data_IF_389751914798
#
_entry.id   IF_389751914798
#
_cell.length_a   1.000
_cell.length_b   1.000
_cell.length_c   1.000
_cell.angle_alpha   90.00
_cell.angle_beta   90.00
_cell.angle_gamma   90.00
#
_symmetry.space_group_name_H-M   'P 1'
#
loop_
_entity.id
_entity.type
_entity.pdbx_description
1 polymer ?
#
# COMPACT_ATOMS: atom_id res chain seq x y z
N UNK A 1 10.85 -50.31 38.49
CA UNK A 1 9.98 -49.04 38.24
C UNK A 1 10.48 -47.95 37.54
N UNK A 2 10.49 -47.83 36.13
CA UNK A 2 11.15 -46.62 35.69
C UNK A 2 10.06 -46.34 34.44
N UNK A 3 9.19 -46.91 33.81
CA UNK A 3 8.49 -46.43 32.97
C UNK A 3 7.07 -45.86 32.89
N UNK A 4 7.07 -45.69 34.38
CA UNK A 4 5.81 -44.47 34.62
C UNK A 4 6.38 -42.99 34.09
N UNK A 5 7.42 -42.49 34.64
CA UNK A 5 8.41 -41.06 34.74
C UNK A 5 8.30 -41.31 33.10
N UNK A 6 8.57 -41.80 32.38
CA UNK A 6 9.13 -41.43 31.26
C UNK A 6 7.50 -41.63 30.15
N UNK A 7 6.65 -42.15 30.53
CA UNK A 7 5.27 -41.65 30.16
C UNK A 7 4.61 -40.71 30.28
N UNK A 8 4.55 -39.70 31.85
CA UNK A 8 4.30 -38.80 31.88
C UNK A 8 5.14 -37.83 31.29
N UNK A 9 6.47 -38.00 31.16
CA UNK A 9 7.19 -36.99 30.50
C UNK A 9 6.25 -36.63 28.90
N UNK A 10 6.52 -37.94 28.19
CA UNK A 10 6.52 -37.75 27.08
C UNK A 10 4.79 -37.33 26.47
N UNK A 11 3.97 -37.17 27.57
CA UNK A 11 2.45 -36.93 27.04
C UNK A 11 2.45 -35.40 27.69
N UNK A 12 3.33 -34.93 28.60
CA UNK A 12 3.38 -33.32 28.81
C UNK A 12 4.52 -32.59 27.70
N UNK A 13 5.06 -33.94 26.96
CA UNK A 13 5.95 -33.01 25.48
C UNK A 13 4.77 -33.14 24.59
N UNK A 14 4.11 -33.95 24.25
CA UNK A 14 3.11 -34.01 23.25
C UNK A 14 1.91 -32.84 23.37
N UNK A 15 1.19 -32.51 24.50
CA UNK A 15 0.28 -31.44 25.17
C UNK A 15 1.39 -30.16 24.48
N UNK A 16 2.57 -29.76 25.21
CA UNK A 16 3.21 -28.79 24.65
C UNK A 16 3.53 -28.60 23.13
N UNK A 17 3.39 -29.54 22.39
CA UNK A 17 3.78 -29.76 21.25
C UNK A 17 2.42 -28.79 20.51
N UNK A 18 0.90 -29.43 21.07
CA UNK A 18 -0.35 -29.07 20.91
C UNK A 18 -0.59 -27.67 21.14
N UNK A 19 -0.43 -27.42 22.40
CA UNK A 19 -0.21 -25.64 23.15
C UNK A 19 0.37 -24.98 21.64
N UNK A 20 2.03 -25.29 21.29
CA UNK A 20 2.65 -24.19 20.57
C UNK A 20 1.48 -24.30 18.97
N UNK A 21 1.71 -25.29 18.28
CA UNK A 21 0.45 -25.76 17.20
C UNK A 21 -0.55 -24.38 17.32
N UNK A 22 -1.42 -24.28 18.08
CA UNK A 22 -2.31 -24.03 18.03
C UNK A 22 -2.10 -22.69 18.75
N UNK A 23 -1.15 -21.97 19.27
CA UNK A 23 -0.21 -20.30 19.39
C UNK A 23 0.27 -20.53 17.92
N UNK A 24 0.60 -21.16 17.19
CA UNK A 24 1.18 -20.43 16.26
C UNK A 24 0.10 -20.43 14.91
N UNK A 25 -0.70 -21.28 15.17
CA UNK A 25 -2.00 -21.32 14.18
C UNK A 25 -2.80 -20.15 14.74
N UNK A 26 -2.98 -19.51 15.65
CA UNK A 26 -3.54 -18.01 16.13
C UNK A 26 -3.00 -17.35 15.47
N UNK A 27 -1.30 -17.12 15.57
CA UNK A 27 -0.64 -16.09 14.91
C UNK A 27 -0.74 -15.93 13.57
N UNK A 28 -0.75 -16.84 12.94
CA UNK A 28 -0.27 -17.20 11.83
C UNK A 28 -2.06 -16.49 10.93
N UNK A 29 -3.11 -16.50 11.76
CA UNK A 29 -4.40 -16.20 11.33
C UNK A 29 -4.51 -14.54 11.85
N UNK A 30 -4.12 -14.04 12.84
CA UNK A 30 -3.41 -12.85 12.49
C UNK A 30 -3.18 -11.79 11.70
N UNK A 31 -1.93 -12.99 11.13
CA UNK A 31 -0.66 -12.72 10.16
C UNK A 31 -1.07 -12.55 8.89
N UNK A 32 -2.40 -13.34 8.56
CA UNK A 32 -3.17 -13.58 7.42
C UNK A 32 -3.92 -12.51 7.27
N UNK A 33 -4.86 -11.93 8.55
CA UNK A 33 -5.60 -10.25 8.49
C UNK A 33 -4.71 -9.08 8.26
N UNK A 34 -3.23 -9.26 8.94
CA UNK A 34 -2.76 -8.14 9.03
C UNK A 34 -2.24 -7.76 7.54
N UNK A 35 -2.08 -8.85 6.49
CA UNK A 35 -1.74 -9.74 5.03
C UNK A 35 -2.78 -9.26 4.44
N UNK A 36 -4.10 -9.28 4.24
CA UNK A 36 -5.23 -8.70 3.62
C UNK A 36 -5.54 -7.62 3.87
N UNK A 37 -5.66 -6.65 5.30
CA UNK A 37 -5.83 -5.20 5.10
C UNK A 37 -4.30 -4.44 4.40
N UNK A 38 -2.87 -4.61 4.45
CA UNK A 38 -1.88 -4.36 3.92
C UNK A 38 -2.16 -4.17 1.97
N UNK A 39 -2.79 -5.29 2.03
CA UNK A 39 -3.11 -5.81 0.21
C UNK A 39 -4.38 -4.79 -0.21
N UNK A 40 -5.35 -4.39 0.60
CA UNK A 40 -6.16 -3.13 0.29
C UNK A 40 -5.93 -1.99 0.66
N UNK A 41 -5.15 -1.66 1.50
CA UNK A 41 -4.55 -0.29 1.42
C UNK A 41 -3.25 -0.15 0.44
N UNK A 42 -2.32 -1.08 -0.48
CA UNK A 42 -1.75 -0.68 -1.48
C UNK A 42 -2.54 -0.67 -2.70
N UNK A 43 -3.87 -1.42 -3.02
CA UNK A 43 -4.62 -1.30 -3.62
C UNK A 43 -4.95 -0.21 -4.04
N UNK A 44 -5.64 0.31 -2.56
CA UNK A 44 -6.44 1.66 -2.96
C UNK A 44 -5.76 2.70 -2.71
N UNK A 45 -3.91 3.28 -2.68
CA UNK A 45 -3.29 3.73 -2.54
C UNK A 45 -2.89 3.93 -4.08
N UNK A 46 -2.67 2.20 -4.91
CA UNK A 46 -2.61 2.72 -6.40
C UNK A 46 -3.67 3.51 -7.21
N UNK A 47 -4.84 3.23 -7.06
CA UNK A 47 -6.05 3.87 -7.04
C UNK A 47 -6.19 5.13 -7.05
N UNK A 48 -5.95 6.01 -5.83
CA UNK A 48 -5.48 7.29 -5.46
C UNK A 48 -4.84 8.06 -6.57
N UNK A 49 -3.34 7.32 -6.53
CA UNK A 49 -2.24 7.86 -7.32
C UNK A 49 -3.04 8.08 -8.64
N UNK A 50 -3.52 6.73 -9.21
CA UNK A 50 -4.21 6.92 -10.29
C UNK A 50 -5.05 7.97 -10.71
N UNK A 51 -5.79 8.27 -9.73
CA UNK A 51 -7.18 9.29 -10.14
C UNK A 51 -6.18 11.00 -9.80
N UNK A 52 -4.88 10.91 -9.28
CA UNK A 52 -4.50 12.51 -8.60
C UNK A 52 -3.66 12.40 -10.34
N UNK A 53 -3.05 11.70 -10.88
CA UNK A 53 -2.66 11.38 -12.36
C UNK A 53 -3.23 11.77 -13.37
N UNK A 54 -5.04 11.34 -13.76
CA UNK A 54 -5.87 11.69 -14.29
C UNK A 54 -6.33 12.97 -14.01
N UNK A 55 -5.95 13.82 -13.22
CA UNK A 55 -6.70 14.73 -12.92
C UNK A 55 -5.22 15.90 -13.24
N UNK A 56 -3.76 15.07 -12.81
CA UNK A 56 -3.01 16.58 -13.45
C UNK A 56 -2.60 16.70 -14.81
N UNK A 57 -2.88 15.19 -15.52
CA UNK A 57 -3.63 15.56 -17.04
C UNK A 57 -4.45 16.22 -17.85
N UNK A 58 -5.81 16.64 -17.09
CA UNK A 58 -6.36 17.43 -16.95
C UNK A 58 -6.24 18.85 -16.64
N UNK A 59 -5.46 19.09 -16.25
CA UNK A 59 -4.68 20.67 -15.55
C UNK A 59 -3.79 21.28 -16.37
N UNK A 60 -2.71 19.85 -17.11
CA UNK A 60 -1.83 20.54 -17.83
C UNK A 60 -2.79 20.60 -19.49
N UNK A 61 -3.63 19.47 -19.66
CA UNK A 61 -4.87 19.76 -21.29
C UNK A 61 -5.19 21.58 -20.62
N UNK A 62 -5.69 22.21 -20.00
CA UNK A 62 -6.34 23.39 -19.24
C UNK A 62 -4.81 24.14 -19.78
N UNK A 63 -4.05 24.18 -19.14
CA UNK A 63 -2.80 25.02 -19.28
C UNK A 63 -2.24 24.88 -20.66
N UNK A 64 -2.40 23.77 -21.41
CA UNK A 64 -2.14 23.92 -22.83
C UNK A 64 -3.44 24.78 -23.49
N UNK A 65 -4.70 24.63 -23.70
CA UNK A 65 -5.48 25.63 -24.30
C UNK A 65 -5.66 26.46 -23.57
N UNK A 66 -5.64 27.30 -22.49
CA UNK A 66 -5.40 28.16 -22.28
C UNK A 66 -3.54 28.97 -22.82
N UNK A 67 -2.91 28.75 -22.99
CA UNK A 67 -1.79 28.85 -23.35
C UNK A 67 -2.03 29.06 -25.22
N UNK A 68 -2.40 28.48 -25.42
CA UNK A 68 -3.39 28.05 -27.45
C UNK A 68 -4.10 29.36 -27.30
N UNK A 69 -5.14 29.99 -26.68
CA UNK A 69 -6.35 30.67 -26.33
C UNK A 69 -5.57 32.14 -26.60
N UNK A 70 -4.55 32.05 -25.37
CA UNK A 70 -3.74 33.31 -25.25
C UNK A 70 -2.90 33.62 -26.33
N UNK A 71 -2.22 32.76 -27.34
CA UNK A 71 -1.82 33.05 -28.45
C UNK A 71 -2.96 33.30 -29.46
N UNK A 72 -3.33 32.49 -29.79
CA UNK A 72 -4.66 33.05 -30.82
C UNK A 72 -5.08 34.68 -30.59
N UNK A 73 -5.78 35.11 -28.95
CA UNK A 73 -6.11 36.02 -28.77
C UNK A 73 -4.98 37.54 -29.07
N UNK A 74 -3.94 37.42 -28.99
CA UNK A 74 -2.87 38.23 -29.08
C UNK A 74 -2.46 38.87 -30.11
N UNK A 75 -2.43 37.66 -31.04
CA UNK A 75 -2.93 37.77 -32.49
C UNK A 75 -4.33 38.61 -32.94
N UNK A 76 -5.13 38.25 -32.12
CA UNK A 76 -6.77 39.22 -32.66
C UNK A 76 -6.26 40.66 -31.59
N UNK A 77 -5.89 40.58 -30.95
CA UNK A 77 -6.10 41.67 -29.59
C UNK A 77 -5.39 42.94 -30.13
N UNK A 78 -4.01 42.71 -30.91
CA UNK A 78 -3.47 43.69 -32.22
C UNK A 78 -4.08 44.39 -32.55
N UNK A 79 -5.33 43.81 -33.01
CA UNK A 79 -6.26 44.40 -34.02
C UNK A 79 -7.95 45.95 -32.75
N UNK A 80 -7.70 44.90 -31.88
CA UNK A 80 -8.44 45.95 -30.49
C UNK A 80 -8.15 45.76 -29.48
N UNK A 81 -7.76 47.01 -28.83
CA UNK A 81 -7.95 46.94 -27.23
C UNK A 81 -7.19 45.80 -26.38
N UNK A 82 -5.75 45.46 -26.27
CA UNK A 82 -5.51 44.25 -25.68
C UNK A 82 -5.70 44.16 -24.01
N UNK A 83 -5.50 45.41 -23.21
CA UNK A 83 -4.95 45.54 -21.99
C UNK A 83 -5.57 44.62 -20.93
N UNK A 84 -6.95 44.84 -20.98
CA UNK A 84 -7.94 44.13 -19.73
C UNK A 84 -7.69 42.58 -19.77
N UNK A 85 -7.84 42.01 -21.27
CA UNK A 85 -7.67 40.45 -21.44
C UNK A 85 -6.95 40.06 -20.89
N UNK A 86 -5.60 40.11 -21.57
CA UNK A 86 -4.04 39.67 -21.13
C UNK A 86 -3.88 39.68 -20.05
N UNK A 87 -4.46 40.46 -18.79
CA UNK A 87 -4.26 40.60 -17.27
C UNK A 87 -5.01 39.12 -17.10
N UNK A 88 -6.08 39.33 -17.14
CA UNK A 88 -7.07 37.39 -16.44
C UNK A 88 -6.54 36.51 -16.95
N UNK A 89 -6.03 36.74 -18.48
CA UNK A 89 -5.61 34.72 -18.89
C UNK A 89 -3.73 34.73 -18.47
N UNK A 90 -3.20 35.70 -17.63
CA UNK A 90 -2.09 35.67 -17.40
C UNK A 90 -2.27 34.99 -15.92
N UNK A 91 -3.34 36.19 -15.16
CA UNK A 91 -3.57 35.16 -13.89
C UNK A 91 -3.97 34.01 -13.90
N UNK A 92 -5.13 33.31 -14.46
CA UNK A 92 -5.25 31.75 -14.78
C UNK A 92 -4.56 31.06 -14.86
N UNK A 93 -3.44 31.75 -16.04
CA UNK A 93 -2.49 30.50 -16.17
C UNK A 93 -1.56 30.24 -15.14
N UNK A 94 -0.97 32.14 -13.92
CA UNK A 94 -0.47 31.61 -12.87
C UNK A 94 -1.08 30.35 -12.10
N UNK A 95 -2.47 30.57 -11.76
CA UNK A 95 -3.24 29.83 -10.74
C UNK A 95 -3.16 28.50 -11.32
N UNK A 96 -3.29 27.76 -12.87
CA UNK A 96 -3.21 26.67 -13.08
C UNK A 96 -2.06 26.19 -12.69
N UNK A 97 -0.70 26.60 -13.12
CA UNK A 97 0.57 26.50 -12.95
C UNK A 97 0.54 25.91 -10.82
N UNK A 98 0.21 27.01 -10.32
CA UNK A 98 0.07 26.70 -8.75
C UNK A 98 -0.78 25.40 -8.84
N UNK A 99 -1.76 24.95 -9.12
CA UNK A 99 -2.48 24.20 -9.09
C UNK A 99 -1.86 22.38 -9.46
N UNK A 100 -1.08 22.69 -10.93
CA UNK A 100 -0.34 21.43 -11.29
C UNK A 100 0.92 21.38 -10.07
N UNK A 101 1.66 22.22 -9.65
CA UNK A 101 2.52 22.32 -8.86
C UNK A 101 1.85 21.27 -7.38
N UNK A 102 1.18 21.49 -6.67
CA UNK A 102 0.60 20.77 -6.04
C UNK A 102 -0.53 19.43 -6.29
N UNK A 103 -0.49 19.07 -7.38
CA UNK A 103 -0.75 17.72 -7.54
C UNK A 103 0.26 17.20 -7.91
N UNK A 104 1.49 17.66 -8.15
CA UNK A 104 2.36 17.00 -8.33
C UNK A 104 3.04 16.16 -7.25
N UNK A 105 3.21 17.64 -6.19
CA UNK A 105 3.47 17.11 -4.86
C UNK A 105 2.51 15.83 -4.12
N UNK A 106 1.19 15.92 -4.50
CA UNK A 106 0.28 15.26 -3.75
C UNK A 106 0.48 13.70 -4.66
N UNK A 107 0.90 13.49 -5.62
CA UNK A 107 1.39 12.40 -6.01
C UNK A 107 2.62 11.82 -4.78
N UNK A 108 3.66 12.72 -5.55
CA UNK A 108 4.79 12.49 -4.66
C UNK A 108 4.63 11.55 -3.13
N UNK A 109 3.70 12.60 -2.67
CA UNK A 109 3.02 11.90 -1.25
C UNK A 109 2.84 10.83 -1.02
N UNK A 110 1.71 10.56 -2.15
CA UNK A 110 1.00 9.36 -2.26
C UNK A 110 1.82 8.13 -2.76
N UNK A 111 3.08 8.30 -3.44
CA UNK A 111 3.88 7.46 -3.69
C UNK A 111 4.78 6.66 -3.23
N UNK A 112 5.25 7.78 -1.81
CA UNK A 112 5.93 7.60 -0.88
C UNK A 112 5.24 6.70 0.14
N UNK A 113 3.72 6.96 0.67
CA UNK A 113 3.21 6.22 1.15
C UNK A 113 2.74 5.18 0.33
N UNK A 114 2.68 4.82 -0.55
CA UNK A 114 2.81 3.07 -1.09
C UNK A 114 3.63 2.39 -0.79
N UNK A 115 5.36 3.27 -1.37
CA UNK A 115 5.89 2.42 -0.98
C UNK A 115 6.42 2.03 0.58
N UNK A 116 5.86 2.78 1.54
CA UNK A 116 5.57 2.39 2.43
C UNK A 116 4.94 1.44 3.43
N UNK A 117 3.63 1.30 2.51
CA UNK A 117 2.86 0.46 2.45
C UNK A 117 3.08 -1.21 2.12
N UNK A 118 3.59 -0.83 0.70
CA UNK A 118 4.56 -2.60 0.22
C UNK A 118 5.39 -2.79 0.96
N UNK A 119 6.25 -2.06 1.22
CA UNK A 119 7.39 -2.66 2.40
C UNK A 119 6.67 -3.12 3.73
N UNK A 120 5.79 -2.38 4.21
CA UNK A 120 4.79 -3.26 5.37
C UNK A 120 3.68 -4.13 5.20
N UNK A 121 3.52 -4.44 3.90
CA UNK A 121 3.10 -5.94 3.09
C UNK A 121 3.80 -6.89 3.00
N UNK A 122 5.02 -6.59 2.44
CA UNK A 122 5.92 -7.44 2.41
C UNK A 122 6.76 -8.02 4.21
N UNK A 123 6.84 -7.27 4.66
CA UNK A 123 7.31 -7.73 6.32
C UNK A 123 6.57 -8.34 6.69
N UNK A 124 5.28 -8.19 6.78
CA UNK A 124 3.80 -8.76 7.35
C UNK A 124 3.56 -10.31 6.35
N UNK A 125 4.06 -10.28 5.21
CA UNK A 125 4.39 -11.79 4.22
C UNK A 125 5.58 -12.68 4.71
N UNK A 126 6.29 -11.88 5.43
CA UNK A 126 7.52 -12.37 5.81
C UNK A 126 6.91 -13.15 7.13
N UNK A 127 6.47 -12.74 8.13
CA UNK A 127 5.93 -12.92 9.17
C UNK A 127 5.09 -14.43 8.91
N UNK A 128 3.62 -14.28 8.09
CA UNK A 128 3.04 -15.20 7.35
C UNK A 128 3.63 -16.36 7.70
N UNK A 129 5.04 -16.39 6.66
CA UNK A 129 5.26 -17.68 5.93
C UNK A 129 6.34 -18.31 7.30
N UNK A 130 6.71 -17.19 8.40
CA UNK A 130 7.90 -18.00 9.33
C UNK A 130 6.87 -18.71 10.66
N UNK A 131 5.36 -17.78 10.39
CA UNK A 131 4.54 -18.78 11.50
C UNK A 131 3.99 -20.28 10.78
N UNK A 132 4.03 -19.82 9.22
CA UNK A 132 4.00 -21.56 8.59
C UNK A 132 5.03 -22.27 8.40
N UNK A 133 5.94 -21.89 8.49
CA UNK A 133 7.25 -23.15 8.60
C UNK A 133 7.41 -23.39 10.30
N UNK A 134 7.22 -22.61 11.31
CA UNK A 134 6.44 -22.83 12.80
C UNK A 134 5.88 -24.35 13.20
N UNK A 135 4.86 -23.98 12.67
CA UNK A 135 3.41 -24.60 12.25
C UNK A 135 4.45 -26.56 11.63
N UNK A 136 4.69 -25.92 10.54
CA UNK A 136 5.32 -27.65 9.76
C UNK A 136 6.15 -27.95 10.96
N UNK A 137 7.04 -27.06 11.39
CA UNK A 137 7.86 -27.96 12.11
C UNK A 137 7.54 -28.57 13.36
N UNK A 138 6.56 -28.03 14.13
CA UNK A 138 6.07 -28.50 15.49
C UNK A 138 4.92 -29.69 14.73
N UNK A 139 4.51 -30.10 13.58
CA UNK A 139 3.87 -30.85 13.08
C UNK A 139 4.60 -32.02 12.74
N UNK A 140 5.86 -31.68 12.52
CA UNK A 140 6.94 -33.15 11.77
C UNK A 140 7.05 -33.21 13.22
N UNK A 141 7.42 -32.26 14.39
CA UNK A 141 8.19 -32.80 15.67
C UNK A 141 6.76 -33.89 16.56
N UNK A 142 5.96 -33.66 16.32
CA UNK A 142 4.69 -34.38 16.87
C UNK A 142 4.32 -35.65 15.71
N UNK A 143 4.19 -36.14 14.61
CA UNK A 143 4.37 -36.56 13.99
C UNK A 143 5.44 -37.62 14.25
N UNK A 144 6.62 -37.08 14.65
CA UNK A 144 8.22 -37.57 14.55
C UNK A 144 8.07 -38.66 16.40
N UNK A 145 7.35 -38.01 17.07
CA UNK A 145 7.15 -38.53 18.58
C UNK A 145 5.20 -39.51 18.75
N UNK A 146 4.83 -39.47 17.98
CA UNK A 146 3.73 -40.01 18.05
C UNK A 146 2.76 -39.29 18.79
N UNK A 147 2.98 -37.73 18.64
CA UNK A 147 1.96 -36.86 19.38
C UNK A 147 0.16 -36.55 18.66
N UNK A 148 -0.27 -37.99 18.83
CA UNK A 148 -1.72 -37.82 17.73
C UNK A 148 -2.80 -37.41 18.85
N UNK A 149 -3.76 -36.90 18.57
CA UNK A 149 -4.71 -37.05 19.83
C UNK A 149 -5.76 -37.51 18.26
#
# INVERSE_FOLDING_TARGET
MKNTDTFFENIEFCKKLQDNRENFEAKRSNAIQEVRGLTQNVGRRKGEIRIAGDNLLRTLAAIKENAASTVSLSVHALLRNARGMMADTTNLAISLSFAEERQRETIKRLERQLAADESALELARKKQADFEMQIANTVRLMNANHCFR
#
